data_IF_598288437409
#
_entry.id   IF_598288437409
#
_cell.length_a   1.000
_cell.length_b   1.000
_cell.length_c   1.000
_cell.angle_alpha   90.00
_cell.angle_beta   90.00
_cell.angle_gamma   90.00
#
_symmetry.space_group_name_H-M   'P 1'
#
loop_
_entity.id
_entity.type
_entity.pdbx_description
1 polymer ?
#
# COMPACT_ATOMS: atom_id res chain seq x y z
N UNK A 1 -30.25 16.89 27.13
CA UNK A 1 -29.76 18.47 27.26
C UNK A 1 -28.51 19.04 27.69
N UNK A 2 -27.56 19.01 26.72
CA UNK A 2 -26.65 19.94 26.33
C UNK A 2 -26.10 20.69 27.05
N UNK A 3 -24.62 20.81 26.93
CA UNK A 3 -23.95 21.75 25.60
C UNK A 3 -22.78 21.25 24.92
N UNK A 4 -22.46 21.26 23.85
CA UNK A 4 -21.52 20.93 23.05
C UNK A 4 -20.40 21.94 23.52
N UNK A 5 -19.12 21.82 24.03
CA UNK A 5 -18.04 22.63 23.55
C UNK A 5 -17.27 21.46 22.81
N UNK A 6 -17.39 20.69 21.78
CA UNK A 6 -16.04 19.97 21.11
C UNK A 6 -15.10 20.93 20.73
N UNK A 7 -14.52 21.94 21.27
CA UNK A 7 -13.94 22.70 20.48
C UNK A 7 -13.08 22.78 18.96
N UNK A 8 -13.77 22.72 18.20
CA UNK A 8 -12.62 22.36 16.74
C UNK A 8 -11.30 23.22 17.15
N UNK A 9 -10.39 22.43 17.74
CA UNK A 9 -8.94 22.59 17.88
C UNK A 9 -8.77 22.13 16.57
N UNK A 10 -8.65 23.32 15.52
CA UNK A 10 -7.87 23.14 14.26
C UNK A 10 -6.47 22.64 14.77
N UNK A 11 -5.88 21.11 15.07
CA UNK A 11 -5.01 20.99 15.44
C UNK A 11 -4.01 21.03 14.05
N UNK A 12 -3.61 21.95 14.55
CA UNK A 12 -2.03 22.19 13.29
C UNK A 12 -0.90 21.62 13.63
N UNK A 13 -1.51 20.31 14.55
CA UNK A 13 -0.03 19.51 14.87
C UNK A 13 0.11 18.43 13.91
N UNK A 14 1.25 18.71 13.29
CA UNK A 14 2.01 17.74 12.17
C UNK A 14 1.16 16.09 12.17
N UNK A 15 0.58 15.79 11.26
CA UNK A 15 0.01 14.04 11.26
C UNK A 15 1.12 13.36 11.01
N UNK A 16 1.33 12.50 11.51
CA UNK A 16 2.30 11.61 11.14
C UNK A 16 1.69 10.39 10.58
N UNK A 17 2.43 10.32 9.44
CA UNK A 17 1.59 8.95 8.67
C UNK A 17 2.36 7.83 8.71
N UNK A 18 1.68 6.18 9.41
CA UNK A 18 2.57 5.13 9.70
C UNK A 18 2.20 4.78 8.29
N UNK A 19 3.34 3.81 8.10
CA UNK A 19 3.63 2.86 6.89
C UNK A 19 3.70 1.23 7.04
N UNK A 20 2.63 0.85 7.36
CA UNK A 20 2.60 -0.58 7.98
C UNK A 20 3.27 -1.84 7.38
N UNK A 21 3.83 -3.08 7.39
CA UNK A 21 3.89 -3.77 6.73
C UNK A 21 3.34 -4.85 6.73
N UNK A 22 3.23 -5.69 5.50
CA UNK A 22 2.63 -6.81 5.60
C UNK A 22 1.21 -7.34 4.93
N UNK A 23 1.29 -6.33 3.57
CA UNK A 23 0.56 -5.95 3.01
C UNK A 23 -0.31 -7.25 2.39
N UNK A 24 0.27 -8.46 2.05
CA UNK A 24 0.05 -9.36 2.04
C UNK A 24 -0.01 -10.50 3.13
N UNK A 25 0.37 -10.56 3.76
CA UNK A 25 0.76 -11.26 5.12
C UNK A 25 0.05 -11.03 6.08
N UNK A 26 -0.53 -9.81 6.35
CA UNK A 26 -1.06 -9.69 7.89
C UNK A 26 -2.89 -9.66 7.29
N UNK A 27 -3.19 -9.84 6.39
CA UNK A 27 -4.68 -9.59 5.70
C UNK A 27 -6.02 -9.79 7.02
N UNK A 28 -5.50 -10.84 7.36
CA UNK A 28 -6.67 -10.91 8.61
C UNK A 28 -6.47 -10.16 9.91
N UNK A 29 -5.51 -9.92 10.05
CA UNK A 29 -4.99 -8.38 11.32
C UNK A 29 -5.69 -7.51 10.85
N UNK A 30 -5.38 -6.72 9.57
CA UNK A 30 -5.72 -5.79 8.97
C UNK A 30 -7.44 -5.67 9.01
N UNK A 31 -8.27 -6.74 8.42
CA UNK A 31 -9.29 -6.87 8.45
C UNK A 31 -10.06 -6.78 10.01
N UNK A 32 -9.10 -6.68 11.27
CA UNK A 32 -10.08 -6.35 12.00
C UNK A 32 -9.43 -4.83 13.15
N UNK A 33 -8.24 -5.10 12.57
CA UNK A 33 -7.36 -3.97 13.10
C UNK A 33 -8.03 -2.59 12.38
N UNK A 34 -8.18 -2.49 10.91
CA UNK A 34 -8.51 -1.31 10.11
C UNK A 34 -9.98 -1.01 10.81
N UNK A 35 -11.01 -1.61 10.84
CA UNK A 35 -12.11 -0.78 11.58
C UNK A 35 -11.99 -0.40 13.28
N UNK A 36 -11.01 -1.00 14.01
CA UNK A 36 -10.67 -1.16 15.16
C UNK A 36 -9.91 0.73 14.70
N UNK A 37 -9.21 0.69 14.43
CA UNK A 37 -8.53 1.65 13.83
C UNK A 37 -9.30 3.15 13.96
N UNK A 38 -10.76 2.67 12.89
CA UNK A 38 -11.88 3.93 12.56
C UNK A 38 -12.70 3.93 13.30
N UNK A 39 -13.36 3.09 14.27
CA UNK A 39 -14.51 3.30 14.75
C UNK A 39 -14.02 3.52 16.23
N UNK A 40 -12.68 3.25 16.95
CA UNK A 40 -12.45 3.52 18.12
C UNK A 40 -11.07 4.18 18.00
N UNK A 41 -11.26 5.61 17.24
CA UNK A 41 -9.88 6.60 17.53
C UNK A 41 -9.38 7.06 18.84
N UNK A 42 -10.39 7.07 19.83
CA UNK A 42 -9.70 7.09 21.19
C UNK A 42 -8.79 6.21 21.80
N UNK A 43 -8.52 5.15 21.16
CA UNK A 43 -7.31 4.15 21.36
C UNK A 43 -6.36 4.69 20.90
N UNK A 44 -6.12 5.87 20.36
CA UNK A 44 -4.62 6.05 19.00
C UNK A 44 -4.48 7.17 19.52
N UNK A 45 -3.48 7.83 18.80
CA UNK A 45 -3.26 8.94 19.19
C UNK A 45 -4.00 9.71 18.12
N UNK A 46 -4.36 11.01 18.52
CA UNK A 46 -5.04 11.98 17.62
C UNK A 46 -4.44 12.60 16.27
N UNK A 47 -3.26 12.71 16.42
CA UNK A 47 -1.86 13.37 15.60
C UNK A 47 -1.33 11.98 14.63
N UNK A 48 -1.97 11.01 14.65
CA UNK A 48 -1.72 10.15 13.55
C UNK A 48 -2.39 9.37 12.66
N UNK A 49 -2.53 9.19 11.54
CA UNK A 49 -2.85 7.80 10.65
C UNK A 49 -2.25 7.54 9.59
N UNK A 50 -3.05 6.41 8.83
CA UNK A 50 -2.35 4.99 8.12
C UNK A 50 -2.08 5.48 6.66
N UNK A 51 -1.06 6.53 6.27
CA UNK A 51 -0.74 6.36 5.19
C UNK A 51 -0.51 5.45 3.95
N UNK A 52 0.14 4.16 3.96
CA UNK A 52 0.11 3.26 3.15
C UNK A 52 0.65 1.34 3.75
N UNK A 53 -0.22 0.46 3.44
CA UNK A 53 0.42 -1.24 3.90
C UNK A 53 1.75 -1.39 2.55
N UNK A 54 2.22 -2.01 3.15
CA UNK A 54 3.78 -2.31 2.02
C UNK A 54 3.79 -3.99 2.51
N UNK A 55 3.78 -4.39 1.25
CA UNK A 55 4.07 -6.17 1.14
C UNK A 55 4.29 -6.32 -0.62
N UNK A 56 4.88 -7.80 -0.58
CA UNK A 56 5.08 -8.50 -1.51
C UNK A 56 4.19 -9.73 -1.31
N UNK A 57 3.34 -10.41 -2.38
CA UNK A 57 3.32 -12.16 -2.14
C UNK A 57 4.40 -12.84 -2.22
N UNK A 58 4.14 -14.30 -1.64
CA UNK A 58 5.13 -14.96 -0.93
C UNK A 58 5.99 -15.71 -2.25
N UNK A 59 4.96 -15.52 -3.33
CA UNK A 59 5.25 -16.16 -4.64
C UNK A 59 5.66 -15.32 -5.72
N UNK A 60 6.03 -13.99 -5.66
CA UNK A 60 6.24 -13.21 -6.49
C UNK A 60 7.90 -13.05 -6.75
N UNK A 61 8.57 -13.42 -7.52
CA UNK A 61 10.29 -13.44 -7.86
C UNK A 61 10.64 -12.06 -7.91
N UNK A 62 10.02 -11.11 -7.36
CA UNK A 62 10.31 -9.33 -7.43
C UNK A 62 10.91 -9.76 -5.93
N UNK A 63 9.66 -10.27 -5.10
CA UNK A 63 9.81 -9.88 -3.79
C UNK A 63 11.44 -10.83 -2.94
N UNK A 64 11.64 -11.74 -3.31
CA UNK A 64 13.21 -11.67 -3.12
C UNK A 64 13.35 -12.89 -2.01
N UNK A 65 12.10 -14.09 -2.36
CA UNK A 65 12.08 -15.43 -1.61
C UNK A 65 11.61 -15.36 0.03
N UNK A 66 10.65 -14.56 0.33
CA UNK A 66 10.32 -14.34 1.53
C UNK A 66 9.45 -15.31 1.92
N UNK A 67 9.45 -16.39 2.71
CA UNK A 67 8.54 -17.57 3.10
C UNK A 67 7.47 -16.40 4.08
N UNK A 68 6.37 -16.19 3.37
CA UNK A 68 5.51 -15.91 4.32
C UNK A 68 3.97 -16.94 4.52
N UNK A 69 3.76 -17.06 5.84
CA UNK A 69 2.46 -17.87 5.97
C UNK A 69 1.26 -17.20 5.97
N UNK A 70 0.74 -17.55 4.95
CA UNK A 70 -0.78 -17.26 4.52
C UNK A 70 -0.66 -17.02 2.80
N UNK A 71 -2.04 -17.38 2.25
CA UNK A 71 -2.37 -16.82 1.20
C UNK A 71 -3.90 -15.72 1.01
N UNK A 72 -2.88 -14.64 0.88
CA UNK A 72 -4.30 -13.63 0.20
C UNK A 72 -4.51 -13.49 -0.76
N UNK A 73 -5.56 -13.41 -1.35
CA UNK A 73 -6.18 -13.05 -3.09
C UNK A 73 -5.86 -11.42 -3.09
N UNK A 74 -5.06 -11.07 -3.92
CA UNK A 74 -4.35 -9.53 -4.50
C UNK A 74 -5.50 -8.88 -4.83
N UNK A 75 -6.90 -9.31 -4.74
CA UNK A 75 -7.98 -8.70 -5.17
C UNK A 75 -8.10 -8.03 -3.79
N UNK A 76 -8.48 -9.25 -3.12
CA UNK A 76 -9.05 -8.99 -1.71
C UNK A 76 -8.50 -7.95 -0.87
N UNK A 77 -6.89 -7.64 -0.83
CA UNK A 77 -6.03 -7.02 -0.24
C UNK A 77 -6.39 -5.96 -1.01
N UNK A 78 -5.88 -5.31 -2.27
CA UNK A 78 -6.48 -4.54 -3.12
C UNK A 78 -8.01 -3.65 -2.42
N UNK A 79 -8.78 -4.33 -2.00
CA UNK A 79 -10.32 -3.65 -2.00
C UNK A 79 -10.55 -3.44 -0.52
N UNK A 80 -9.86 -4.38 0.13
CA UNK A 80 -9.42 -3.77 1.54
C UNK A 80 -9.07 -2.72 1.88
N UNK A 81 -7.72 -2.07 0.67
CA UNK A 81 -6.82 -1.13 1.49
C UNK A 81 -7.36 -0.11 0.89
N UNK A 82 -8.68 0.34 -0.25
CA UNK A 82 -9.72 0.94 -0.80
C UNK A 82 -10.52 1.23 -0.34
N UNK A 83 -11.26 0.53 0.49
CA UNK A 83 -12.29 0.80 1.86
C UNK A 83 -11.51 1.53 2.74
N UNK A 84 -10.66 1.75 3.19
CA UNK A 84 -9.93 1.68 4.33
C UNK A 84 -9.29 3.61 3.62
N UNK A 85 -9.49 3.94 2.49
CA UNK A 85 -8.20 4.91 1.75
C UNK A 85 -6.92 4.87 2.25
N UNK A 86 -6.29 3.69 2.05
CA UNK A 86 -5.26 3.46 2.40
C UNK A 86 -4.44 3.37 1.15
N UNK A 87 -3.04 3.95 0.56
CA UNK A 87 -2.23 3.53 -0.14
C UNK A 87 -1.18 1.69 -0.38
N UNK A 88 -1.84 1.31 -1.36
CA UNK A 88 -0.83 0.01 -1.59
C UNK A 88 0.49 -0.25 -2.35
N UNK A 89 1.25 -0.03 -1.28
CA UNK A 89 2.88 -0.38 -1.63
C UNK A 89 3.34 -1.72 -2.11
N UNK A 90 3.47 -2.01 -2.95
CA UNK A 90 4.32 -3.39 -3.58
C UNK A 90 5.85 -3.48 -3.08
N UNK A 91 6.23 -4.49 -2.65
CA UNK A 91 7.51 -4.16 -2.06
C UNK A 91 8.60 -5.37 -2.76
N UNK A 92 9.04 -4.89 -4.04
CA UNK A 92 10.14 -6.05 -4.75
C UNK A 92 11.82 -5.99 -4.42
N UNK A 93 12.08 -6.16 -3.51
CA UNK A 93 13.32 -6.32 -2.76
C UNK A 93 14.45 -7.23 -2.94
N UNK A 94 13.70 -8.19 -4.42
CA UNK A 94 15.06 -9.03 -4.88
C UNK A 94 16.46 -8.36 -5.50
N UNK A 95 17.72 -8.29 -5.03
CA UNK A 95 18.80 -7.87 -5.49
C UNK A 95 19.10 -8.74 -6.51
N UNK A 96 18.75 -9.78 -6.77
CA UNK A 96 19.77 -11.01 -8.07
C UNK A 96 18.96 -11.35 -8.80
N UNK A 97 17.71 -9.69 -9.17
CA UNK A 97 17.59 -10.00 -10.51
C UNK A 97 17.86 -10.20 -11.53
N UNK A 98 17.88 -10.19 -12.67
CA UNK A 98 18.44 -10.50 -14.36
C UNK A 98 17.31 -10.69 -15.27
N UNK A 99 17.48 -9.91 -16.15
CA UNK A 99 16.64 -9.71 -17.47
C UNK A 99 15.53 -10.24 -18.07
N UNK A 100 16.30 -12.32 -17.55
CA UNK A 100 14.70 -13.19 -18.24
C UNK A 100 13.72 -13.05 -16.67
N UNK A 101 13.94 -12.19 -15.67
CA UNK A 101 13.47 -12.43 -14.59
C UNK A 101 12.52 -11.51 -14.84
N UNK A 102 12.43 -10.36 -15.28
CA UNK A 102 11.28 -9.32 -15.59
C UNK A 102 10.61 -9.55 -16.29
N UNK A 103 10.48 -10.23 -17.38
CA UNK A 103 9.01 -10.89 -17.91
C UNK A 103 8.26 -11.70 -17.44
N UNK A 104 8.63 -11.88 -15.57
CA UNK A 104 7.71 -12.88 -15.02
C UNK A 104 6.00 -12.69 -15.15
N UNK A 105 5.33 -12.91 -15.43
CA UNK A 105 4.06 -13.05 -15.92
C UNK A 105 3.36 -12.50 -14.49
N UNK A 106 3.82 -13.11 -13.41
CA UNK A 106 2.67 -12.60 -12.10
C UNK A 106 3.06 -11.50 -11.83
N UNK A 107 4.27 -11.42 -11.82
CA UNK A 107 4.69 -9.87 -10.99
C UNK A 107 4.26 -8.77 -12.02
N UNK A 108 4.60 -8.82 -13.28
CA UNK A 108 3.76 -7.98 -14.19
C UNK A 108 2.07 -7.46 -14.16
N UNK A 109 1.32 -8.94 -13.90
CA UNK A 109 0.14 -8.76 -13.59
C UNK A 109 0.20 -8.04 -12.31
N UNK A 110 0.26 -8.57 -11.23
CA UNK A 110 0.36 -7.57 -9.77
C UNK A 110 0.48 -5.87 -9.96
N UNK A 111 1.89 -5.51 -10.46
CA UNK A 111 1.39 -4.50 -11.09
C UNK A 111 0.70 -3.20 -11.59
N UNK A 112 0.31 -4.15 -12.55
CA UNK A 112 -1.08 -3.51 -13.47
C UNK A 112 -2.47 -4.06 -12.82
N UNK A 113 -2.49 -4.63 -12.18
CA UNK A 113 -3.63 -5.00 -10.93
C UNK A 113 -3.46 -3.32 -10.02
N UNK A 114 -2.43 -3.29 -9.47
CA UNK A 114 -2.44 -2.14 -8.35
C UNK A 114 -2.37 -0.68 -8.61
N UNK A 115 -1.90 -0.47 -10.09
CA UNK A 115 -1.85 0.48 -10.81
C UNK A 115 -3.22 1.56 -10.93
N UNK A 116 -4.20 0.67 -11.26
CA UNK A 116 -5.82 0.97 -11.38
C UNK A 116 -5.93 1.38 -10.61
N UNK A 117 -6.11 1.76 -9.32
CA UNK A 117 -6.95 1.64 -8.26
C UNK A 117 -7.45 2.68 -7.89
N UNK A 118 -7.23 3.96 -8.44
CA UNK A 118 -7.61 5.44 -8.78
C UNK A 118 -9.23 5.67 -9.13
N UNK A 119 -9.60 4.37 -10.07
CA UNK A 119 -10.64 5.33 -10.97
C UNK A 119 -12.27 5.01 -10.63
N UNK A 120 -11.91 3.73 -9.33
CA UNK A 120 -13.56 3.37 -9.06
C UNK A 120 -14.52 4.04 -8.37
N UNK A 121 -13.94 4.82 -7.36
CA UNK A 121 -15.24 5.79 -6.54
C UNK A 121 -15.43 7.03 -6.53
N UNK A 122 -16.27 7.52 -6.96
CA UNK A 122 -16.50 9.18 -6.51
C UNK A 122 -16.91 9.27 -5.26
N UNK A 123 -15.82 9.07 -4.40
CA UNK A 123 -15.80 9.42 -3.22
C UNK A 123 -15.27 10.35 -2.87
N UNK A 124 -15.89 11.32 -2.33
CA UNK A 124 -15.00 12.92 -2.26
C UNK A 124 -13.63 12.83 -1.48
N UNK A 125 -13.05 11.42 -0.77
CA UNK A 125 -11.79 11.12 -0.46
C UNK A 125 -10.98 10.31 -1.64
N UNK A 126 -11.57 10.18 -2.64
CA UNK A 126 -10.37 9.47 -3.77
C UNK A 126 -9.33 10.29 -4.96
N UNK A 127 -9.26 11.87 -4.38
CA UNK A 127 -8.49 12.71 -5.46
C UNK A 127 -7.32 12.31 -5.41
N UNK A 128 -6.92 11.27 -4.97
CA UNK A 128 -5.46 11.30 -4.13
C UNK A 128 -4.60 10.33 -3.94
N UNK A 129 -5.42 9.00 -3.37
CA UNK A 129 -4.83 8.14 -3.04
C UNK A 129 -3.77 6.69 -4.23
N UNK A 130 -2.62 7.47 -4.07
CA UNK A 130 -1.87 6.81 -5.13
C UNK A 130 -1.14 5.54 -4.79
N UNK A 131 -1.12 4.81 -5.46
CA UNK A 131 -0.71 3.16 -5.22
C UNK A 131 0.84 3.34 -5.40
N UNK A 132 1.74 2.44 -4.84
CA UNK A 132 3.30 2.54 -5.39
C UNK A 132 3.79 1.14 -5.68
N UNK A 133 5.19 1.16 -6.02
CA UNK A 133 5.96 0.49 -5.82
C UNK A 133 7.28 0.84 -4.78
N UNK A 134 7.63 -0.17 -3.99
CA UNK A 134 9.28 -0.04 -3.21
C UNK A 134 10.07 -0.81 -4.10
N UNK A 135 11.33 -0.74 -4.79
CA UNK A 135 12.04 -0.94 -5.40
C UNK A 135 13.78 -1.22 -5.08
N UNK A 136 14.04 -2.43 -4.75
CA UNK A 136 15.53 -2.00 -4.81
C UNK A 136 16.76 -2.47 -5.69
N UNK A 137 16.33 -3.06 -6.47
CA UNK A 137 16.78 -3.40 -8.12
C UNK A 137 17.42 -2.39 -9.02
N UNK A 138 17.99 -1.62 -9.31
CA UNK A 138 17.92 -0.80 -10.88
C UNK A 138 17.50 -1.62 -11.99
N UNK A 139 18.22 -2.38 -11.67
CA UNK A 139 17.32 -2.84 -12.98
C UNK A 139 16.09 -2.96 -13.27
N UNK A 140 15.49 -3.57 -11.98
CA UNK A 140 14.10 -3.62 -11.81
C UNK A 140 13.07 -2.21 -12.04
N UNK A 141 13.95 -1.02 -11.70
CA UNK A 141 13.12 0.08 -11.37
C UNK A 141 13.02 0.27 -12.85
N UNK A 142 14.28 0.73 -13.24
CA UNK A 142 14.54 0.85 -14.74
C UNK A 142 13.42 0.56 -15.97
N UNK A 143 13.19 -0.84 -15.54
CA UNK A 143 12.23 -2.00 -16.48
C UNK A 143 10.95 -1.29 -15.63
N UNK A 144 10.48 -0.91 -14.89
CA UNK A 144 9.21 -0.62 -14.12
C UNK A 144 8.77 0.71 -14.67
N UNK A 145 9.79 1.80 -14.93
CA UNK A 145 10.04 2.81 -15.03
C UNK A 145 9.60 2.91 -16.95
N UNK A 146 10.23 2.18 -18.17
CA UNK A 146 9.70 2.22 -18.77
C UNK A 146 8.45 1.66 -19.66
N UNK A 147 7.72 0.35 -18.80
CA UNK A 147 6.74 -0.14 -18.42
C UNK A 147 5.67 0.71 -18.15
N UNK A 148 5.31 1.18 -17.11
CA UNK A 148 4.73 2.32 -16.25
C UNK A 148 4.75 3.46 -16.51
N UNK A 149 5.52 3.92 -17.95
CA UNK A 149 5.62 5.39 -18.01
C UNK A 149 4.29 5.66 -18.92
N UNK A 150 3.00 5.40 -18.29
CA UNK A 150 1.92 6.07 -18.82
C UNK A 150 1.09 5.69 -17.52
N UNK A 151 1.04 6.16 -16.16
CA UNK A 151 -0.13 6.09 -15.49
C UNK A 151 0.29 5.94 -13.95
N UNK A 152 -0.08 6.74 -13.15
CA UNK A 152 -0.64 6.22 -11.46
C UNK A 152 0.56 5.55 -10.47
N UNK A 153 1.88 4.86 -11.00
CA UNK A 153 2.35 4.18 -9.79
C UNK A 153 3.48 5.48 -9.27
N UNK A 154 3.04 5.54 -8.10
CA UNK A 154 4.53 6.59 -7.25
C UNK A 154 6.06 5.50 -6.96
N UNK A 155 6.82 5.50 -7.63
CA UNK A 155 8.09 5.01 -7.28
C UNK A 155 8.81 5.33 -5.85
N UNK A 156 9.21 5.14 -4.98
CA UNK A 156 10.49 5.26 -4.24
C UNK A 156 11.81 4.13 -4.63
N UNK A 157 12.79 5.00 -4.55
CA UNK A 157 13.77 3.89 -4.55
C UNK A 157 14.26 4.19 -3.07
N UNK A 158 14.21 3.26 -2.32
CA UNK A 158 15.26 3.09 -1.28
C UNK A 158 16.35 2.55 -1.34
N UNK A 159 17.16 3.14 -1.24
CA UNK A 159 18.68 3.02 -0.55
C UNK A 159 18.51 2.25 0.65
N UNK A 160 18.80 0.97 1.16
CA UNK A 160 19.00 0.58 2.29
C UNK A 160 21.07 1.10 2.47
#
# INVERSE_FOLDING_TARGET
>A
MNTATTANIQNNNPTAFYHLPGLFEFYELYRIFLPLFRKHREYFYDWCEIGSIYGAPSDCIWGGGRTSFGYSDPEDVLDLVREYGISARLTFSNSLLREEHLTDKKCNELCKMFEHASDADNSPHTDQLQNGVIVHSELLLNYLQKIILISTLSLQPQKF
#
